data_IF_268600712024
#
_entry.id   IF_268600712024
#
_cell.length_a   1.000
_cell.length_b   1.000
_cell.length_c   1.000
_cell.angle_alpha   90.00
_cell.angle_beta   90.00
_cell.angle_gamma   90.00
#
_symmetry.space_group_name_H-M   'P 1'
#
loop_
_entity.id
_entity.type
_entity.pdbx_description
1 polymer ?
#
# COMPACT_ATOMS: atom_id res chain seq x y z
N UNK A 1 16.45 -11.96 7.76
CA UNK A 1 17.21 -12.65 7.45
C UNK A 1 17.00 -12.81 5.52
N UNK A 2 17.75 -12.30 5.34
CA UNK A 2 17.68 -11.65 4.04
C UNK A 2 18.52 -10.28 3.83
N UNK A 3 17.91 -9.37 2.97
CA UNK A 3 18.83 -7.79 2.65
C UNK A 3 18.36 -6.70 3.49
N UNK A 4 17.66 -7.06 4.84
CA UNK A 4 16.96 -6.10 5.96
C UNK A 4 17.49 -6.53 7.27
N UNK A 5 17.88 -5.31 7.52
CA UNK A 5 17.59 -3.91 7.30
C UNK A 5 18.19 -3.58 5.96
N UNK A 6 17.45 -2.67 5.01
CA UNK A 6 17.94 -1.93 4.01
C UNK A 6 18.90 -0.83 3.93
N UNK A 7 20.10 -0.72 3.79
CA UNK A 7 20.12 0.29 3.43
C UNK A 7 20.33 1.60 2.52
N UNK A 8 19.83 2.95 3.26
CA UNK A 8 20.09 3.91 2.47
C UNK A 8 20.72 4.33 1.40
N UNK A 9 20.10 4.38 0.46
CA UNK A 9 21.06 4.54 -1.16
C UNK A 9 21.35 3.61 -1.99
N UNK A 10 20.80 1.76 -1.11
CA UNK A 10 21.10 0.88 -2.29
C UNK A 10 19.85 0.85 -3.24
N UNK A 11 20.65 0.42 -4.26
CA UNK A 11 19.56 0.02 -5.72
C UNK A 11 19.48 -1.54 -5.59
N UNK A 12 19.13 -2.45 -4.66
CA UNK A 12 19.52 -3.67 -5.06
C UNK A 12 17.71 -4.50 -5.63
N UNK A 13 17.94 -5.63 -6.45
CA UNK A 13 17.03 -6.77 -6.90
C UNK A 13 16.81 -7.21 -5.80
N UNK A 14 15.51 -7.61 -5.26
CA UNK A 14 15.18 -8.35 -3.95
C UNK A 14 14.27 -9.25 -5.04
N UNK A 15 14.77 -10.71 -4.99
CA UNK A 15 14.14 -11.61 -5.97
C UNK A 15 13.88 -12.83 -4.90
N UNK A 16 14.79 -13.24 -4.31
CA UNK A 16 14.19 -14.49 -2.91
C UNK A 16 13.28 -14.59 -2.46
N UNK A 17 12.22 -13.22 -2.12
CA UNK A 17 10.61 -13.43 -1.83
C UNK A 17 9.41 -14.14 -2.84
N UNK A 18 9.26 -15.25 -2.32
CA UNK A 18 8.16 -15.75 -3.04
C UNK A 18 6.80 -15.28 -3.51
N UNK A 19 6.90 -15.09 -4.96
CA UNK A 19 6.07 -14.68 -5.36
C UNK A 19 5.99 -13.57 -5.57
N UNK A 20 7.37 -12.65 -5.41
CA UNK A 20 7.53 -11.29 -5.46
C UNK A 20 8.84 -10.82 -6.04
N UNK A 21 9.25 -9.44 -6.90
CA UNK A 21 10.26 -8.88 -7.23
C UNK A 21 10.06 -7.64 -6.73
N UNK A 22 11.07 -7.27 -6.44
CA UNK A 22 11.28 -5.50 -5.31
C UNK A 22 12.10 -5.07 -5.82
N UNK A 23 12.60 -3.84 -5.74
CA UNK A 23 13.91 -3.02 -5.23
C UNK A 23 14.23 -2.95 -3.80
N UNK A 24 14.76 -2.49 -3.24
CA UNK A 24 15.38 -1.89 -2.05
C UNK A 24 14.89 -0.67 -1.52
N UNK A 25 14.62 0.24 -2.56
CA UNK A 25 13.85 0.93 -2.42
C UNK A 25 12.01 1.21 -2.62
N UNK A 26 11.31 0.18 -2.89
CA UNK A 26 10.22 -0.42 -2.28
C UNK A 26 10.03 -0.69 -1.37
N UNK A 27 11.06 -1.36 -0.32
CA UNK A 27 10.73 -1.68 0.57
C UNK A 27 10.32 -0.34 2.04
N UNK A 28 9.17 -0.76 2.64
CA UNK A 28 8.86 0.26 3.68
C UNK A 28 10.01 0.83 4.33
N UNK A 29 9.98 2.37 4.42
CA UNK A 29 11.23 3.22 4.94
C UNK A 29 11.34 2.41 6.53
N UNK A 30 10.37 2.05 7.68
CA UNK A 30 10.94 1.67 8.85
C UNK A 30 11.55 0.19 8.73
N UNK A 31 11.90 -0.56 7.27
CA UNK A 31 12.81 -1.65 7.19
C UNK A 31 14.27 -1.27 6.61
N UNK A 32 14.22 0.02 6.51
CA UNK A 32 15.70 0.53 6.22
C UNK A 32 16.61 0.74 7.56
N UNK A 33 17.34 0.97 7.36
CA UNK A 33 18.72 1.22 8.34
C UNK A 33 18.67 2.47 8.69
N UNK A 34 18.01 3.05 10.62
CA UNK A 34 17.85 4.36 10.64
C UNK A 34 17.49 3.64 12.32
N UNK A 35 17.90 5.17 13.34
CA UNK A 35 17.80 5.03 14.70
C UNK A 35 16.22 5.18 13.98
N UNK A 36 15.27 6.26 13.97
CA UNK A 36 13.77 6.36 14.05
C UNK A 36 13.00 5.67 13.50
N UNK A 37 13.75 4.23 12.84
CA UNK A 37 12.71 3.39 12.66
C UNK A 37 12.59 1.97 13.39
N UNK A 38 13.62 1.87 14.77
CA UNK A 38 13.71 0.82 15.70
C UNK A 38 12.39 -0.03 16.01
N UNK A 39 11.26 1.20 16.17
CA UNK A 39 9.94 0.81 17.11
C UNK A 39 8.63 0.34 16.11
N UNK A 40 8.75 0.79 14.76
CA UNK A 40 8.03 -0.04 13.95
C UNK A 40 8.53 -1.02 13.35
N UNK A 41 9.75 -1.54 13.06
CA UNK A 41 10.54 -2.73 13.22
C UNK A 41 10.60 -3.60 14.28
N UNK A 42 10.45 -3.29 15.25
CA UNK A 42 10.23 -4.48 15.99
C UNK A 42 8.16 -4.60 16.48
N UNK A 43 7.80 -3.73 16.21
CA UNK A 43 6.72 -4.31 15.87
C UNK A 43 6.13 -5.18 14.88
N UNK A 44 6.33 -4.61 13.75
CA UNK A 44 6.56 -5.88 12.70
C UNK A 44 6.97 -7.06 12.83
N UNK A 45 8.15 -7.36 13.76
CA UNK A 45 8.69 -8.26 13.92
C UNK A 45 7.80 -9.37 15.03
N UNK A 46 7.21 -8.49 15.83
CA UNK A 46 6.29 -8.97 16.84
C UNK A 46 5.45 -9.78 15.75
N UNK A 47 4.63 -8.74 15.34
CA UNK A 47 3.58 -9.53 14.34
C UNK A 47 3.58 -10.29 13.14
N UNK A 48 4.94 -10.68 12.54
CA UNK A 48 5.21 -11.71 11.53
C UNK A 48 5.70 -12.90 12.74
N UNK A 49 5.73 -13.20 13.64
CA UNK A 49 6.22 -14.22 14.63
C UNK A 49 4.82 -14.63 14.87
N UNK A 50 4.14 -13.95 15.35
CA UNK A 50 2.24 -14.35 15.60
C UNK A 50 1.54 -14.60 14.55
N UNK A 51 1.84 -14.56 13.21
CA UNK A 51 1.03 -15.26 12.06
C UNK A 51 1.32 -16.30 12.11
N UNK A 52 2.67 -16.96 12.25
CA UNK A 52 2.63 -18.40 11.86
C UNK A 52 2.07 -19.38 13.39
N UNK A 53 1.32 -18.83 14.40
CA UNK A 53 0.84 -19.16 15.35
C UNK A 53 -0.83 -18.71 14.88
N UNK A 54 -0.65 -17.69 14.61
CA UNK A 54 -2.74 -18.13 14.43
C UNK A 54 -3.11 -19.21 13.24
N UNK A 55 -4.33 -19.42 13.93
CA UNK A 55 -5.07 -20.14 12.87
C UNK A 55 -5.15 -19.80 11.57
N UNK A 56 -5.64 -18.41 11.16
CA UNK A 56 -6.46 -18.22 10.09
C UNK A 56 -5.66 -17.15 10.11
N UNK A 57 -5.45 -16.24 8.90
CA UNK A 57 -5.33 -14.87 8.72
C UNK A 57 -5.96 -14.12 7.61
N UNK A 58 -6.86 -13.19 7.74
CA UNK A 58 -7.38 -12.78 6.58
C UNK A 58 -6.59 -11.57 5.82
N UNK A 59 -6.77 -11.83 4.86
CA UNK A 59 -6.10 -11.05 3.47
C UNK A 59 -7.41 -10.27 2.07
N UNK A 60 -7.00 -8.96 2.78
CA UNK A 60 -8.76 -8.19 1.14
C UNK A 60 -8.14 -7.83 0.07
N UNK A 61 -7.70 -9.14 -0.29
CA UNK A 61 -6.97 -9.17 -1.66
C UNK A 61 -8.07 -10.04 -2.56
N UNK A 62 -7.55 -9.95 -3.67
CA UNK A 62 -8.55 -11.10 -5.07
C UNK A 62 -6.96 -11.86 -6.16
N UNK A 63 -7.32 -13.24 -5.77
CA UNK A 63 -6.28 -13.96 -6.20
C UNK A 63 -6.03 -13.58 -8.13
N UNK A 64 -6.83 -12.95 -8.61
CA UNK A 64 -6.60 -12.88 -10.39
C UNK A 64 -5.52 -11.68 -10.31
N UNK A 65 -5.38 -10.42 -9.58
CA UNK A 65 -4.83 -9.28 -9.67
C UNK A 65 -3.41 -9.67 -8.92
N UNK A 66 -2.74 -10.71 -8.20
CA UNK A 66 -2.40 -10.81 -7.28
C UNK A 66 -1.24 -12.14 -7.42
N UNK A 67 -2.09 -13.35 -8.55
CA UNK A 67 -1.66 -14.06 -8.77
C UNK A 67 -0.20 -14.88 -7.66
N UNK A 68 0.68 -14.54 -8.34
CA UNK A 68 2.03 -14.96 -8.21
C UNK A 68 2.40 -14.97 -6.43
N UNK A 69 1.72 -14.01 -5.91
CA UNK A 69 1.84 -13.71 -4.43
C UNK A 69 0.59 -14.79 -3.46
N UNK A 70 -0.40 -15.15 -4.15
CA UNK A 70 -1.15 -15.74 -3.60
C UNK A 70 -0.62 -17.44 -3.67
N UNK A 71 0.11 -18.15 -4.98
CA UNK A 71 0.23 -19.01 -4.99
C UNK A 71 1.70 -19.21 -3.66
N UNK A 72 2.36 -18.30 -3.91
CA UNK A 72 3.25 -17.97 -3.04
C UNK A 72 3.27 -18.70 -1.11
N UNK A 73 2.27 -17.56 -0.82
CA UNK A 73 1.24 -17.42 -0.01
C UNK A 73 0.79 -18.80 1.06
N UNK A 74 -0.01 -19.40 -0.12
CA UNK A 74 -0.88 -20.52 -0.20
C UNK A 74 0.39 -22.15 -0.22
N UNK A 75 1.39 -22.02 -0.60
CA UNK A 75 2.36 -22.68 -0.57
C UNK A 75 2.97 -22.68 1.24
N UNK A 76 3.24 -21.32 1.49
CA UNK A 76 4.44 -20.96 2.52
C UNK A 76 3.03 -21.47 3.98
N UNK A 77 1.88 -20.72 3.96
CA UNK A 77 1.01 -20.62 4.77
C UNK A 77 -0.40 -21.83 4.77
N UNK A 78 -0.36 -22.81 3.51
CA UNK A 78 -1.53 -23.57 3.40
C UNK A 78 -2.93 -22.55 3.62
N UNK A 79 -3.78 -23.82 3.84
CA UNK A 79 -5.47 -23.18 4.72
C UNK A 79 -5.19 -21.82 5.73
N UNK A 80 -3.98 -21.13 6.52
CA UNK A 80 -4.06 -20.84 7.08
C UNK A 80 -4.28 -19.13 6.41
N UNK A 81 -4.12 -19.04 5.20
CA UNK A 81 -4.19 -17.65 4.28
C UNK A 81 -5.40 -18.00 3.69
N UNK A 82 -6.34 -16.61 4.20
CA UNK A 82 -7.70 -16.60 3.46
C UNK A 82 -8.13 -15.42 3.02
N UNK A 83 -8.10 -15.35 1.98
CA UNK A 83 -8.30 -14.41 0.64
C UNK A 83 -9.29 -13.95 0.92
N UNK A 84 -10.20 -12.72 1.48
CA UNK A 84 -11.78 -12.12 1.45
C UNK A 84 -11.84 -10.86 0.95
N UNK A 85 -11.11 -10.69 -0.48
CA UNK A 85 -11.48 -9.42 -1.14
C UNK A 85 -12.16 -9.86 -2.35
N UNK A 86 -12.83 -8.53 -3.05
CA UNK A 86 -12.66 -7.17 -2.56
C UNK A 86 -13.59 -7.13 -1.55
N UNK A 87 -13.31 -6.78 -0.01
CA UNK A 87 -14.39 -5.84 0.57
C UNK A 87 -15.13 -4.68 0.46
N UNK A 88 -16.12 -4.81 -0.20
CA UNK A 88 -16.91 -3.18 -0.60
C UNK A 88 -16.88 -2.82 1.15
N UNK A 89 -17.05 -0.82 1.02
CA UNK A 89 -17.38 -0.15 1.84
C UNK A 89 -18.99 -0.74 1.94
N UNK A 90 -19.54 -1.16 3.71
CA UNK A 90 -21.32 -1.54 3.94
C UNK A 90 -21.54 0.07 4.26
N UNK A 91 -22.27 -0.02 3.18
CA UNK A 91 -23.11 1.60 2.70
C UNK A 91 -22.35 2.60 3.13
N UNK A 92 -21.85 3.36 2.26
CA UNK A 92 -21.27 4.62 2.69
C UNK A 92 -22.74 5.69 1.94
N UNK A 93 -23.17 6.62 2.66
CA UNK A 93 -23.94 7.59 1.74
C UNK A 93 -23.26 7.88 0.59
N UNK A 94 -24.06 7.79 -0.15
CA UNK A 94 -23.35 8.08 -1.73
C UNK A 94 -23.44 9.89 -1.61
N UNK A 95 -22.45 10.50 -1.84
CA UNK A 95 -21.91 11.63 -2.02
C UNK A 95 -22.91 11.74 -3.40
N UNK A 96 -24.43 12.42 -2.72
CA UNK A 96 -25.16 13.07 -4.35
C UNK A 96 -24.63 13.50 -4.87
N UNK A 97 -24.29 13.41 -6.32
CA UNK A 97 -23.29 14.37 -6.91
C UNK A 97 -24.46 14.81 -7.80
N UNK A 98 -25.49 15.64 -6.80
CA UNK A 98 -26.72 16.18 -7.82
C UNK A 98 -26.39 17.54 -9.28
N UNK A 99 -24.63 17.58 -9.21
CA UNK A 99 -24.08 18.48 -9.99
C UNK A 99 -23.16 17.70 -10.87
N UNK A 100 -22.48 16.48 -11.14
CA UNK A 100 -21.55 15.84 -11.73
C UNK A 100 -22.59 15.54 -13.18
N UNK A 101 -22.82 16.37 -14.26
CA UNK A 101 -23.05 15.70 -15.20
C UNK A 101 -22.34 14.74 -15.79
N UNK A 102 -22.51 13.76 -16.53
CA UNK A 102 -21.45 12.36 -17.32
C UNK A 102 -20.26 12.99 -17.97
N UNK A 103 -19.78 13.84 -16.99
CA UNK A 103 -18.34 14.36 -17.22
C UNK A 103 -16.92 13.66 -16.48
N UNK A 104 -16.07 13.69 -17.07
CA UNK A 104 -14.88 12.65 -16.49
C UNK A 104 -14.40 14.13 -15.64
N UNK A 105 -14.21 13.79 -14.42
CA UNK A 105 -13.73 14.31 -13.40
C UNK A 105 -12.67 13.41 -12.90
N UNK A 106 -11.26 14.05 -12.71
CA UNK A 106 -10.50 13.70 -12.02
C UNK A 106 -10.53 13.60 -10.45
N UNK A 107 -10.46 12.31 -10.27
CA UNK A 107 -10.22 12.45 -8.76
C UNK A 107 -9.37 12.31 -7.72
N UNK A 108 -8.78 13.24 -6.93
CA UNK A 108 -7.51 13.39 -6.21
C UNK A 108 -7.08 12.95 -4.90
N UNK A 109 -6.69 12.16 -4.52
CA UNK A 109 -6.53 11.94 -2.75
C UNK A 109 -5.38 10.98 -2.52
N UNK A 110 -5.24 11.10 -1.42
CA UNK A 110 -3.49 10.70 -0.42
C UNK A 110 -3.82 10.37 0.39
N UNK A 111 -5.00 9.31 0.72
CA UNK A 111 -5.23 8.50 1.69
C UNK A 111 -5.81 9.44 3.27
N UNK A 112 -5.88 8.75 4.23
CA UNK A 112 -6.16 9.93 5.41
C UNK A 112 -5.51 10.26 6.44
N UNK A 113 -3.98 9.94 5.77
CA UNK A 113 -2.91 10.18 6.62
C UNK A 113 -1.96 10.25 5.29
N UNK A 114 -1.32 11.50 4.99
CA UNK A 114 -0.63 11.67 3.99
C UNK A 114 0.56 12.57 4.37
N UNK A 115 2.28 13.04 4.30
CA UNK A 115 3.05 13.24 4.06
C UNK A 115 3.76 14.59 3.17
N UNK A 116 2.88 15.56 3.15
CA UNK A 116 3.18 16.66 1.58
C UNK A 116 3.73 17.47 2.20
N UNK A 117 5.01 18.25 1.88
CA UNK A 117 5.54 19.51 1.73
C UNK A 117 4.95 20.82 0.99
N UNK A 118 5.12 22.09 2.00
CA UNK A 118 3.61 22.85 1.03
C UNK A 118 4.29 23.23 -0.36
N UNK A 119 5.63 23.18 -0.80
CA UNK A 119 6.04 23.21 -2.49
C UNK A 119 5.40 21.82 -2.97
N UNK A 120 5.57 20.57 -2.57
CA UNK A 120 4.39 19.63 -3.65
C UNK A 120 2.81 19.85 -3.66
N UNK A 121 2.53 20.06 -2.39
CA UNK A 121 0.77 20.83 -2.14
C UNK A 121 0.77 22.00 -3.41
N UNK A 122 1.95 23.35 -3.54
CA UNK A 122 1.83 24.43 -4.64
C UNK A 122 2.03 23.50 -5.87
N UNK A 123 2.87 22.91 -6.26
CA UNK A 123 3.11 21.71 -7.48
C UNK A 123 1.94 21.11 -8.09
N UNK A 124 1.27 20.26 -7.31
CA UNK A 124 0.28 19.95 -7.31
C UNK A 124 -1.30 20.86 -7.99
N UNK A 125 -1.44 21.47 -7.01
CA UNK A 125 -2.13 22.81 -7.54
C UNK A 125 -2.16 23.51 -8.80
N UNK A 126 -0.68 24.00 -8.97
CA UNK A 126 -0.48 24.69 -10.18
C UNK A 126 -0.76 23.56 -10.99
N UNK A 127 -0.62 22.13 -11.14
CA UNK A 127 -1.08 21.22 -12.44
C UNK A 127 -1.88 21.01 -12.35
N UNK A 128 -2.99 20.82 -11.25
CA UNK A 128 -4.32 21.12 -11.92
C UNK A 128 -5.05 21.80 -12.16
N UNK A 129 -4.69 23.44 -12.14
CA UNK A 129 -4.59 24.67 -12.92
C UNK A 129 -4.56 24.17 -14.32
N UNK A 130 -3.58 24.13 -14.42
CA UNK A 130 -2.83 23.54 -15.93
C UNK A 130 -3.42 23.28 -16.86
N UNK A 131 -3.87 21.95 -15.89
CA UNK A 131 -4.41 20.95 -17.31
C UNK A 131 -5.86 21.15 -17.43
N UNK A 132 -6.67 22.24 -16.89
CA UNK A 132 -8.07 22.93 -17.35
C UNK A 132 -8.81 21.65 -17.17
N UNK A 133 -8.88 20.37 -16.60
CA UNK A 133 -9.71 19.20 -16.04
C UNK A 133 -10.59 19.58 -15.11
N UNK A 134 -12.11 19.10 -15.12
CA UNK A 134 -12.68 19.18 -13.62
C UNK A 134 -12.02 18.46 -12.84
N UNK A 135 -11.86 18.61 -11.66
CA UNK A 135 -11.69 17.57 -10.50
C UNK A 135 -11.84 17.85 -9.21
N UNK A 136 -12.17 16.62 -8.58
CA UNK A 136 -12.78 16.65 -7.37
C UNK A 136 -11.15 16.00 -6.52
N UNK A 137 -10.82 17.12 -5.73
CA UNK A 137 -9.38 16.73 -4.67
C UNK A 137 -10.05 16.99 -3.33
N UNK A 138 -9.88 16.10 -2.32
CA UNK A 138 -9.54 15.82 -1.02
C UNK A 138 -8.90 16.20 -0.48
N UNK A 139 -8.50 17.24 0.22
CA UNK A 139 -7.69 17.72 0.88
C UNK A 139 -7.74 17.83 2.98
#
# INVERSE_FOLDING_TARGET
MGDVPVKEGDDKLISYIPGMELRSQDIPLFMHDGEFQKVREEQSLHLSKRITRDSWFLINSVHDIELRVFEAMREGFGAKFVPVGPLFPLKGEAINSTGLKESLVLYVLFGSISFMTAKQFEEITLGLEASKVPFLWVI
#
